data_IF_676475076022
#
_entry.id   IF_676475076022
#
_cell.length_a   1.000
_cell.length_b   1.000
_cell.length_c   1.000
_cell.angle_alpha   90.00
_cell.angle_beta   90.00
_cell.angle_gamma   90.00
#
_symmetry.space_group_name_H-M   'P 1'
#
loop_
_entity.id
_entity.type
_entity.pdbx_description
1 polymer ?
#
# COMPACT_ATOMS: atom_id res chain seq x y z
N UNK A 1 -15.21 3.70 -19.78
CA UNK A 1 -14.97 2.81 -20.13
C UNK A 1 -14.08 2.39 -19.05
N UNK A 2 -14.13 1.38 -17.92
CA UNK A 2 -13.72 0.86 -16.83
C UNK A 2 -12.50 -0.18 -17.46
N UNK A 3 -10.89 0.06 -17.35
CA UNK A 3 -10.37 -1.13 -17.71
C UNK A 3 -9.94 -1.18 -16.67
N UNK A 4 -10.58 -1.72 -15.28
CA UNK A 4 -10.49 -2.50 -14.45
C UNK A 4 -11.83 -2.75 -13.68
N UNK A 5 -12.47 -3.97 -13.07
CA UNK A 5 -13.32 -4.14 -12.65
C UNK A 5 -13.18 -3.68 -11.21
N UNK A 6 -14.40 -3.01 -10.69
CA UNK A 6 -14.37 -2.58 -9.44
C UNK A 6 -14.03 -3.43 -8.19
N UNK A 7 -14.35 -4.71 -8.34
CA UNK A 7 -13.69 -5.74 -7.48
C UNK A 7 -12.38 -5.70 -7.00
N UNK A 8 -11.72 -6.38 -8.50
CA UNK A 8 -10.21 -6.11 -8.30
C UNK A 8 -9.37 -5.28 -7.90
N UNK A 9 -10.17 -4.37 -8.33
CA UNK A 9 -9.27 -2.59 -7.96
C UNK A 9 -9.47 -2.70 -6.16
N UNK A 10 -10.71 -3.20 -5.46
CA UNK A 10 -10.79 -2.82 -3.89
C UNK A 10 -10.23 -4.07 -3.71
N UNK A 11 -9.68 -5.03 -3.55
CA UNK A 11 -8.54 -6.12 -3.38
C UNK A 11 -7.19 -5.33 -3.33
N UNK A 12 -7.17 -5.11 -4.64
CA UNK A 12 -5.59 -4.36 -4.72
C UNK A 12 -5.14 -3.48 -3.94
N UNK A 13 -6.38 -2.36 -3.77
CA UNK A 13 -6.38 -1.20 -2.92
C UNK A 13 -6.49 -1.58 -1.48
N UNK A 14 -7.13 -2.57 -1.28
CA UNK A 14 -6.63 -2.90 0.43
C UNK A 14 -5.27 -3.71 0.88
N UNK A 15 -4.97 -4.50 -0.08
CA UNK A 15 -3.55 -5.38 -0.09
C UNK A 15 -2.26 -4.28 0.14
N UNK A 16 -2.41 -3.48 -0.99
CA UNK A 16 -1.31 -1.87 -0.91
C UNK A 16 -1.51 -0.88 0.62
N UNK A 17 -2.73 -1.16 0.93
CA UNK A 17 -2.69 -0.24 2.33
C UNK A 17 -2.32 -1.35 3.27
N UNK A 18 -2.94 -2.77 3.49
CA UNK A 18 -2.42 -3.43 4.59
C UNK A 18 -0.81 -3.76 4.68
N UNK A 19 -0.02 -3.51 3.04
CA UNK A 19 1.36 -3.65 2.94
C UNK A 19 2.08 -2.20 3.74
N UNK A 20 1.26 -1.18 3.91
CA UNK A 20 1.74 0.36 4.74
C UNK A 20 1.56 0.08 6.03
N UNK A 21 0.57 -0.99 6.70
CA UNK A 21 0.30 -0.89 7.91
C UNK A 21 1.03 -2.09 8.67
N UNK A 22 1.35 -3.12 7.91
CA UNK A 22 1.71 -4.24 8.20
C UNK A 22 3.23 -4.86 8.11
N UNK A 23 3.36 -4.24 6.81
CA UNK A 23 4.43 -4.15 5.67
C UNK A 23 5.83 -4.03 6.65
N UNK A 24 6.87 -4.05 5.73
CA UNK A 24 8.22 -3.27 6.13
C UNK A 24 8.19 -2.02 6.23
N UNK A 25 7.06 -1.24 5.69
CA UNK A 25 7.02 0.23 5.66
C UNK A 25 6.27 0.66 6.77
N UNK A 26 5.60 -0.41 7.56
CA UNK A 26 4.86 0.30 8.79
C UNK A 26 5.70 1.30 9.67
N UNK A 27 6.68 1.24 10.15
CA UNK A 27 7.53 1.88 11.08
C UNK A 27 8.17 3.15 9.85
N UNK A 28 8.17 3.07 8.57
CA UNK A 28 8.54 4.57 8.44
C UNK A 28 7.17 5.49 7.85
N UNK A 29 5.74 4.90 7.92
CA UNK A 29 4.68 5.60 7.81
C UNK A 29 3.57 5.53 9.21
N UNK A 30 4.39 5.55 10.72
CA UNK A 30 3.85 5.56 11.62
C UNK A 30 3.54 7.24 12.06
N UNK A 31 4.12 8.12 11.90
CA UNK A 31 3.57 9.22 12.08
C UNK A 31 2.10 10.00 11.07
N UNK A 32 1.98 8.69 10.32
CA UNK A 32 0.50 9.04 9.36
C UNK A 32 -0.45 8.57 10.57
N UNK A 33 -0.64 9.40 11.16
CA UNK A 33 -1.75 8.76 12.12
C UNK A 33 -3.47 8.21 11.65
N UNK A 34 -3.33 7.48 10.73
CA UNK A 34 -4.62 7.20 9.51
C UNK A 34 -4.49 6.07 8.44
N UNK A 35 -5.29 5.13 8.49
CA UNK A 35 -5.31 4.13 7.91
C UNK A 35 -5.98 3.57 6.57
N UNK A 36 -6.16 5.07 6.03
CA UNK A 36 -7.10 5.19 4.86
C UNK A 36 -6.00 5.19 3.75
N UNK A 37 -5.03 5.13 3.25
CA UNK A 37 -4.02 5.57 2.33
C UNK A 37 -3.31 3.94 1.94
N UNK A 38 -2.88 3.88 0.89
CA UNK A 38 -1.74 2.71 0.34
C UNK A 38 -0.75 3.08 -0.81
N UNK A 39 -0.37 2.40 -0.86
CA UNK A 39 1.34 2.82 -1.52
C UNK A 39 2.13 1.59 -2.11
N UNK A 40 3.23 1.86 -3.51
CA UNK A 40 3.99 0.56 -3.74
C UNK A 40 5.69 1.95 -3.78
N UNK A 41 6.20 1.19 -3.08
CA UNK A 41 7.77 1.27 -3.79
C UNK A 41 8.21 0.97 -5.18
N UNK A 42 9.01 1.23 -5.50
CA UNK A 42 9.61 0.87 -7.26
C UNK A 42 11.25 1.14 -7.24
N UNK A 43 12.07 0.54 -7.12
CA UNK A 43 13.18 0.43 -7.64
C UNK A 43 13.62 0.12 -8.82
N UNK A 44 14.91 0.24 -9.52
CA UNK A 44 15.47 0.11 -11.20
C UNK A 44 16.44 -0.57 -10.57
N UNK A 45 17.05 -1.48 -11.38
CA UNK A 45 18.13 -1.96 -11.39
C UNK A 45 19.59 -1.24 -11.04
N UNK A 46 20.47 -1.18 -10.25
CA UNK A 46 21.68 -0.83 -9.46
C UNK A 46 21.29 0.57 -9.01
N UNK A 47 20.12 0.92 -8.91
CA UNK A 47 19.09 1.80 -7.84
C UNK A 47 19.71 3.27 -8.88
N UNK A 48 19.53 3.34 -9.84
CA UNK A 48 19.33 4.42 -11.06
C UNK A 48 18.12 5.21 -10.78
N UNK A 49 17.34 5.07 -9.93
CA UNK A 49 16.19 5.52 -9.95
C UNK A 49 15.40 4.77 -9.12
N UNK A 50 14.17 5.86 -8.11
CA UNK A 50 13.42 5.04 -7.03
C UNK A 50 12.46 6.04 -6.73
N UNK A 51 11.42 5.26 -6.80
CA UNK A 51 9.57 5.45 -7.05
C UNK A 51 9.14 5.30 -5.29
N UNK A 52 7.99 6.14 -4.82
CA UNK A 52 7.16 5.88 -4.44
C UNK A 52 5.82 6.23 -4.80
N UNK A 53 4.68 5.60 -4.79
CA UNK A 53 3.16 6.03 -5.22
C UNK A 53 2.75 6.02 -4.61
N UNK A 54 2.13 6.81 -3.79
CA UNK A 54 1.09 6.40 -2.61
C UNK A 54 -0.46 6.98 -2.52
N UNK A 55 -1.63 6.82 -2.28
CA UNK A 55 -2.84 6.94 -2.68
C UNK A 55 -3.47 7.36 -1.53
N UNK A 56 -4.48 7.63 -1.44
CA UNK A 56 -5.61 8.26 -0.81
C UNK A 56 -6.96 8.12 -1.48
N UNK A 57 -8.42 7.95 -1.11
CA UNK A 57 -9.11 8.47 -2.16
C UNK A 57 -9.23 9.34 -2.97
N UNK A 58 -9.42 10.67 -2.39
CA UNK A 58 -9.39 11.66 -2.79
C UNK A 58 -7.67 12.20 -3.67
N UNK A 59 -6.81 11.65 -3.12
CA UNK A 59 -5.26 12.12 -3.87
C UNK A 59 -4.77 11.05 -4.17
N UNK A 60 -3.56 11.17 -5.22
CA UNK A 60 -2.48 10.27 -5.85
C UNK A 60 -1.26 11.33 -5.80
N UNK A 61 -0.56 10.32 -5.16
CA UNK A 61 0.82 11.49 -5.11
C UNK A 61 2.32 10.45 -5.85
N UNK A 62 2.90 10.87 -6.30
CA UNK A 62 4.19 10.28 -6.85
C UNK A 62 5.60 10.71 -6.46
N UNK A 63 5.93 10.03 -5.94
CA UNK A 63 7.61 10.68 -6.04
C UNK A 63 8.61 9.76 -6.48
N UNK A 64 9.40 10.63 -7.22
CA UNK A 64 10.25 9.84 -7.96
C UNK A 64 12.08 10.50 -7.48
N UNK A 65 12.70 9.65 -7.84
CA UNK A 65 14.08 10.24 -7.24
C UNK A 65 15.38 9.61 -8.48
N UNK A 66 16.26 10.27 -8.72
CA UNK A 66 16.99 9.62 -9.51
C UNK A 66 18.39 10.85 -10.15
N UNK A 67 19.46 10.58 -10.62
CA UNK A 67 20.26 11.42 -11.29
C UNK A 67 19.81 12.01 -12.82
N UNK A 68 20.31 13.07 -13.40
CA UNK A 68 19.75 13.31 -14.59
C UNK A 68 20.91 12.68 -15.57
N UNK A 69 21.89 11.94 -15.45
CA UNK A 69 22.89 11.35 -16.02
C UNK A 69 22.56 9.65 -15.71
N UNK A 70 21.19 9.57 -15.02
CA UNK A 70 20.93 8.66 -15.02
C UNK A 70 22.22 7.20 -13.99
N UNK A 71 23.01 7.86 -13.58
CA UNK A 71 24.23 7.21 -12.60
C UNK A 71 23.36 6.53 -11.09
N UNK A 72 23.82 5.67 -10.61
CA UNK A 72 23.22 5.02 -9.62
C UNK A 72 23.08 6.04 -8.59
N UNK A 73 22.14 5.80 -7.64
CA UNK A 73 22.09 6.90 -6.52
C UNK A 73 22.57 6.12 -5.33
N UNK A 74 23.48 5.39 -5.57
CA UNK A 74 23.57 4.25 -4.16
C UNK A 74 23.51 3.38 -3.67
N UNK A 75 24.57 2.26 -3.19
CA UNK A 75 24.15 0.78 -2.62
C UNK A 75 23.16 0.85 -1.79
N UNK A 76 22.74 0.61 -1.38
CA UNK A 76 21.29 0.19 -0.67
C UNK A 76 19.93 1.89 -0.65
N UNK A 77 20.18 1.98 -1.91
CA UNK A 77 19.60 3.51 -2.41
C UNK A 77 18.15 2.73 -2.77
N UNK A 78 16.94 2.50 -1.66
CA UNK A 78 15.67 2.28 -2.60
C UNK A 78 14.44 3.02 -2.59
N UNK A 79 13.52 2.49 -3.26
CA UNK A 79 11.94 3.41 -2.87
C UNK A 79 11.86 3.87 -1.63
N UNK A 80 12.03 2.70 -0.96
CA UNK A 80 11.69 2.65 0.83
C UNK A 80 12.54 3.99 1.76
N UNK A 81 13.90 3.97 1.22
CA UNK A 81 14.89 4.28 1.99
C UNK A 81 14.74 5.96 1.39
N UNK A 82 14.53 6.26 0.24
CA UNK A 82 14.24 7.55 -0.39
C UNK A 82 12.90 8.51 -0.21
N UNK A 83 12.46 7.69 -1.45
CA UNK A 83 11.17 8.34 -2.17
C UNK A 83 10.28 8.20 -0.94
N UNK A 84 9.47 6.90 -0.19
CA UNK A 84 9.02 6.85 1.00
C UNK A 84 9.03 7.71 1.69
N UNK A 85 9.88 8.02 2.22
CA UNK A 85 10.03 9.55 3.55
C UNK A 85 9.69 10.78 3.17
N UNK A 86 10.10 10.95 2.01
CA UNK A 86 9.50 12.62 1.31
C UNK A 86 7.82 12.65 1.00
N UNK A 87 7.39 11.43 0.65
CA UNK A 87 5.69 10.60 0.16
C UNK A 87 5.47 11.27 2.01
N UNK A 88 6.06 10.61 3.11
CA UNK A 88 5.13 11.16 3.81
C UNK A 88 5.50 12.16 4.72
N UNK A 89 6.46 12.70 4.44
CA UNK A 89 6.83 14.38 4.97
C UNK A 89 5.64 14.96 4.37
N UNK A 90 4.98 14.82 2.89
CA UNK A 90 3.51 15.45 2.01
C UNK A 90 2.54 15.36 2.88
N UNK A 91 2.50 13.86 3.48
CA UNK A 91 1.29 13.11 3.44
C UNK A 91 0.40 13.57 5.12
N UNK A 92 2.25 13.70 5.95
CA UNK A 92 1.78 14.18 7.33
C UNK A 92 0.73 15.37 7.40
N UNK A 93 1.26 16.17 6.10
CA UNK A 93 0.65 17.54 6.15
C UNK A 93 -0.34 17.82 5.54
N UNK A 94 -1.10 16.67 4.25
CA UNK A 94 -2.19 16.51 3.27
C UNK A 94 -3.13 16.04 4.23
N UNK A 95 -3.21 14.92 4.98
CA UNK A 95 -3.86 14.11 5.17
C UNK A 95 -4.66 14.12 6.15
N UNK A 96 -4.32 14.70 6.82
CA UNK A 96 -5.51 15.42 8.31
C UNK A 96 -6.36 16.86 7.71
N UNK A 97 -6.41 17.57 6.22
CA UNK A 97 -7.27 17.96 5.42
C UNK A 97 -7.99 17.34 5.07
N UNK A 98 -7.89 16.20 4.54
CA UNK A 98 -8.63 15.33 3.63
C UNK A 98 -9.90 14.72 4.26
N UNK A 99 -10.77 14.68 4.22
CA UNK A 99 -11.80 13.29 4.61
C UNK A 99 -11.00 11.79 5.08
N UNK A 100 -11.89 11.47 5.90
CA UNK A 100 -11.69 10.15 6.91
C UNK A 100 -12.30 9.52 5.97
N UNK A 101 -11.99 8.33 5.10
CA UNK A 101 -12.26 7.48 4.06
C UNK A 101 -12.37 5.79 4.38
N UNK A 102 -13.78 5.64 4.91
CA UNK A 102 -14.34 4.14 4.45
C UNK A 102 -14.30 3.51 3.15
N UNK A 103 -13.94 2.82 2.58
CA UNK A 103 -14.41 2.16 1.57
C UNK A 103 -15.69 0.92 1.55
N UNK A 104 -16.31 1.27 1.12
CA UNK A 104 -17.64 0.05 0.88
C UNK A 104 -17.28 -1.16 0.14
N UNK A 105 -17.46 -2.16 0.32
CA UNK A 105 -17.02 -3.52 -0.20
C UNK A 105 -18.40 -3.74 -1.25
N UNK A 106 -17.26 -3.67 -2.24
CA UNK A 106 -18.59 -3.76 -3.52
C UNK A 106 -18.78 -5.38 -3.33
N UNK A 107 -19.88 -5.32 -4.07
CA UNK A 107 -20.91 -6.49 -4.38
C UNK A 107 -19.98 -7.60 -5.11
N UNK A 108 -19.85 -9.19 -4.67
CA UNK A 108 -18.94 -10.09 -5.11
C UNK A 108 -17.51 -9.95 -4.21
N UNK A 109 -17.76 -9.26 -3.38
CA UNK A 109 -16.47 -9.74 -2.40
C UNK A 109 -16.80 -10.05 -1.45
N UNK A 110 -16.50 -11.36 -0.90
CA UNK A 110 -16.74 -11.82 0.54
C UNK A 110 -15.22 -12.22 1.46
N UNK A 111 -15.59 -11.48 2.84
CA UNK A 111 -14.55 -11.76 3.91
C UNK A 111 -14.55 -13.25 4.27
N UNK A 112 -13.64 -14.35 4.20
CA UNK A 112 -13.34 -15.39 4.60
C UNK A 112 -12.28 -15.57 5.62
N UNK A 113 -12.38 -15.97 6.82
CA UNK A 113 -11.66 -16.73 7.62
C UNK A 113 -10.65 -17.83 7.15
N UNK A 114 -9.28 -17.62 7.16
CA UNK A 114 -8.04 -18.20 6.48
C UNK A 114 -6.98 -18.95 7.09
N UNK A 115 -6.75 -19.83 7.66
CA UNK A 115 -5.30 -20.40 8.23
C UNK A 115 -4.44 -19.80 7.25
N UNK A 116 -3.33 -19.56 8.35
CA UNK A 116 -1.94 -18.39 8.23
C UNK A 116 -1.07 -19.50 7.40
N UNK A 117 -0.76 -20.05 7.99
CA UNK A 117 -0.21 -21.51 7.61
C UNK A 117 -0.34 -21.92 6.13
N UNK A 118 -1.61 -22.44 6.07
CA UNK A 118 -2.10 -23.39 4.90
C UNK A 118 -2.81 -22.49 3.93
N UNK A 119 -3.31 -21.53 4.27
CA UNK A 119 -4.27 -20.19 3.39
C UNK A 119 -5.68 -21.29 2.89
N UNK A 120 -6.05 -22.34 3.90
CA UNK A 120 -7.64 -22.89 3.90
C UNK A 120 -8.46 -21.99 4.58
N UNK A 121 -9.67 -22.38 4.24
CA UNK A 121 -10.82 -21.78 4.80
C UNK A 121 -10.65 -22.28 6.15
N UNK A 122 -10.90 -21.79 7.38
CA UNK A 122 -10.85 -22.00 8.85
C UNK A 122 -12.08 -21.56 9.46
N UNK A 123 -12.28 -22.29 10.01
CA UNK A 123 -13.97 -22.50 11.41
C UNK A 123 -13.41 -21.61 12.63
N UNK A 124 -14.04 -21.32 12.80
CA UNK A 124 -14.40 -20.00 14.43
C UNK A 124 -13.83 -20.31 15.51
N UNK A 125 -12.55 -21.67 15.38
CA UNK A 125 -12.01 -21.94 16.36
C UNK A 125 -10.65 -21.94 16.44
N UNK A 126 -10.10 -21.95 15.19
CA UNK A 126 -8.20 -21.15 15.04
C UNK A 126 -8.04 -20.16 14.94
N UNK A 127 -7.04 -20.36 16.25
CA UNK A 127 -6.28 -18.97 16.90
C UNK A 127 -5.35 -18.19 15.80
N UNK A 128 -5.27 -19.52 14.85
CA UNK A 128 -4.02 -18.98 13.85
C UNK A 128 -4.80 -18.26 12.36
N UNK A 129 -6.40 -18.25 12.28
CA UNK A 129 -6.79 -17.72 11.34
C UNK A 129 -7.17 -16.02 11.26
N UNK A 130 -6.80 -15.50 10.21
CA UNK A 130 -7.04 -14.59 9.87
C UNK A 130 -8.18 -13.98 8.72
N UNK A 131 -8.55 -12.80 8.29
CA UNK A 131 -9.55 -12.54 7.52
C UNK A 131 -9.39 -12.34 6.24
N UNK A 132 -9.63 -12.35 5.53
CA UNK A 132 -8.84 -12.52 3.69
C UNK A 132 -10.09 -12.47 2.92
N UNK A 133 -9.75 -11.86 1.64
CA UNK A 133 -11.11 -11.18 0.98
C UNK A 133 -10.82 -11.84 -0.04
N UNK A 134 -11.86 -12.64 -1.08
CA UNK A 134 -12.30 -13.57 -1.88
C UNK A 134 -13.42 -12.57 -2.52
N UNK A 135 -12.72 -13.18 -4.56
CA UNK A 135 -13.72 -12.38 -5.40
C UNK A 135 -14.25 -13.75 -5.64
N UNK A 136 -15.66 -13.35 -5.39
CA UNK A 136 -17.08 -14.49 -5.80
C UNK A 136 -17.15 -14.64 -7.09
#
# INVERSE_FOLDING_TARGET
MCIRDRRSTYVVKDILKEAMQRGSNRRRTESISRNDFGGKTGTTNDSISTWFSGFHEDLVTTVWIGNDDFSSLGEDEFGSTIALPIWVSFMENVIPQLPEYKASIPQGISFVRVNKETGERSDDLDDDAYFELLLD
#
